data_IF_876981272235
#
_entry.id   IF_876981272235
#
_cell.length_a   1.000
_cell.length_b   1.000
_cell.length_c   1.000
_cell.angle_alpha   90.00
_cell.angle_beta   90.00
_cell.angle_gamma   90.00
#
_symmetry.space_group_name_H-M   'P 1'
#
loop_
_entity.id
_entity.type
_entity.pdbx_description
1 polymer ?
#
# COMPACT_ATOMS: atom_id res chain seq x y z
N UNK A 1 11.47 6.06 -2.40
CA UNK A 1 12.60 5.51 -1.80
C UNK A 1 12.93 4.27 -3.00
N UNK A 2 14.35 3.69 -2.58
CA UNK A 2 15.04 3.01 -3.87
C UNK A 2 15.26 1.70 -3.22
N UNK A 3 14.98 0.90 -3.53
CA UNK A 3 15.36 -0.74 -3.12
C UNK A 3 16.08 -1.52 -4.62
N UNK A 4 16.77 -3.08 -4.14
CA UNK A 4 16.92 -3.48 -5.08
C UNK A 4 15.55 -4.01 -6.47
N UNK A 5 14.19 -3.94 -5.67
CA UNK A 5 13.55 -3.89 -6.70
C UNK A 5 13.32 -2.66 -7.48
N UNK A 6 13.30 -1.54 -7.61
CA UNK A 6 12.86 -0.08 -8.59
C UNK A 6 12.77 1.14 -7.23
N UNK A 7 12.02 1.92 -7.94
CA UNK A 7 12.02 3.36 -7.28
C UNK A 7 10.19 3.75 -6.92
N UNK A 8 9.89 4.00 -5.87
CA UNK A 8 8.79 4.07 -4.97
C UNK A 8 8.86 5.62 -4.89
N UNK A 9 7.63 5.84 -5.43
CA UNK A 9 7.38 7.61 -5.90
C UNK A 9 6.03 7.67 -4.91
N UNK A 10 6.48 8.31 -4.17
CA UNK A 10 5.42 9.03 -2.83
C UNK A 10 4.55 10.38 -3.03
N UNK A 11 3.51 10.33 -3.21
CA UNK A 11 2.87 11.85 -3.77
C UNK A 11 2.02 12.41 -2.60
N UNK A 12 1.31 13.66 -2.56
CA UNK A 12 0.12 13.67 -1.56
C UNK A 12 -1.32 13.18 -2.65
N UNK A 13 -2.34 12.54 -2.20
CA UNK A 13 -3.38 11.76 -2.76
C UNK A 13 -3.74 12.94 -4.11
N UNK A 14 -3.86 14.41 -4.02
CA UNK A 14 -4.17 15.79 -4.74
C UNK A 14 -2.74 15.82 -5.85
N UNK A 15 -1.66 15.18 -5.90
CA UNK A 15 -0.54 15.59 -5.99
C UNK A 15 -0.12 14.11 -7.53
N UNK A 16 -1.16 13.02 -6.94
CA UNK A 16 -0.83 11.86 -8.23
C UNK A 16 -0.69 11.91 -9.19
N UNK A 17 -2.08 12.44 -10.05
CA UNK A 17 -2.38 12.54 -11.29
C UNK A 17 -1.31 13.54 -12.13
N UNK A 18 -0.85 14.56 -11.39
CA UNK A 18 -0.31 15.68 -11.93
C UNK A 18 1.50 15.02 -12.33
N UNK A 19 1.86 13.90 -11.14
CA UNK A 19 2.98 13.31 -10.86
C UNK A 19 2.94 12.55 -12.04
N UNK A 20 1.95 11.11 -11.89
CA UNK A 20 2.06 10.36 -13.02
C UNK A 20 2.24 10.19 -14.24
N UNK A 21 1.36 11.87 -14.86
CA UNK A 21 1.60 12.05 -15.90
C UNK A 21 2.93 12.54 -16.46
N UNK A 22 3.79 13.44 -15.62
CA UNK A 22 4.89 14.04 -15.81
C UNK A 22 6.31 12.33 -16.08
N UNK A 23 5.84 11.71 -15.24
CA UNK A 23 6.43 10.47 -15.67
C UNK A 23 5.89 9.47 -16.97
N UNK A 24 4.81 9.50 -17.31
CA UNK A 24 4.75 9.27 -18.62
C UNK A 24 4.81 9.79 -19.61
N UNK A 25 5.11 10.95 -19.55
CA UNK A 25 5.61 12.43 -20.88
C UNK A 25 7.50 11.76 -20.65
N UNK A 26 7.80 11.64 -19.63
CA UNK A 26 9.12 11.45 -19.56
C UNK A 26 9.66 10.14 -19.79
N UNK A 27 8.56 9.29 -20.11
CA UNK A 27 8.48 7.92 -21.40
C UNK A 27 9.16 6.91 -19.74
N UNK A 28 9.03 7.08 -18.79
CA UNK A 28 9.33 6.33 -17.77
C UNK A 28 8.22 5.56 -17.10
N UNK A 29 8.49 4.05 -17.11
CA UNK A 29 7.39 3.20 -17.15
C UNK A 29 7.19 3.20 -15.81
N UNK A 30 5.58 3.16 -15.24
CA UNK A 30 5.33 2.96 -14.08
C UNK A 30 4.65 1.35 -13.71
N UNK A 31 5.32 0.27 -13.16
CA UNK A 31 5.13 -0.93 -12.87
C UNK A 31 3.64 -0.81 -12.02
N UNK A 32 3.88 -0.01 -10.69
CA UNK A 32 2.10 0.29 -10.48
C UNK A 32 1.99 1.48 -10.03
N UNK A 33 0.90 2.03 -10.47
CA UNK A 33 0.25 3.24 -9.48
C UNK A 33 -0.85 3.53 -9.05
N UNK A 34 -1.05 3.90 -7.90
CA UNK A 34 -2.35 4.13 -7.12
C UNK A 34 -2.38 4.97 -6.01
N UNK A 35 -3.73 5.65 -5.47
CA UNK A 35 -3.65 6.72 -4.29
C UNK A 35 -4.18 5.29 -3.10
N UNK A 36 -3.35 5.36 -2.23
CA UNK A 36 -3.78 4.53 -1.13
C UNK A 36 -3.49 4.86 0.04
N UNK A 37 -3.98 4.27 1.33
CA UNK A 37 -3.37 4.87 2.68
C UNK A 37 -2.38 4.53 2.89
N UNK A 38 -1.31 4.76 3.46
CA UNK A 38 0.08 4.40 4.11
C UNK A 38 0.08 4.82 5.56
N UNK A 39 0.81 4.18 6.08
CA UNK A 39 0.55 4.31 7.91
C UNK A 39 1.73 5.29 8.11
N UNK A 40 1.47 6.11 9.17
CA UNK A 40 2.80 7.02 9.26
C UNK A 40 3.86 5.95 10.84
N UNK A 41 3.04 5.21 11.04
CA UNK A 41 3.90 4.13 11.88
C UNK A 41 3.48 2.68 11.98
N UNK A 42 4.45 1.74 11.71
CA UNK A 42 3.94 0.46 12.09
C UNK A 42 3.71 -0.48 13.10
N UNK A 43 3.11 -1.29 13.76
CA UNK A 43 2.88 -2.60 14.69
C UNK A 43 4.05 -3.71 14.21
N UNK A 44 5.07 -4.06 14.97
CA UNK A 44 5.24 -5.35 14.76
C UNK A 44 4.29 -6.48 14.64
N UNK A 45 4.05 -7.78 14.49
CA UNK A 45 2.97 -8.84 14.61
C UNK A 45 3.86 -10.03 15.05
N UNK A 46 4.26 -10.68 16.25
CA UNK A 46 3.88 -11.97 16.17
C UNK A 46 3.48 -13.20 15.97
N UNK A 47 4.02 -14.48 15.26
CA UNK A 47 3.61 -15.15 14.58
C UNK A 47 1.76 -15.82 15.26
N UNK A 48 1.80 -15.40 16.53
CA UNK A 48 -0.04 -15.72 17.09
C UNK A 48 -0.69 -14.64 16.48
N UNK A 49 -0.11 -13.52 16.67
CA UNK A 49 -0.91 -12.36 16.33
C UNK A 49 -1.55 -12.30 14.95
N UNK A 50 -0.30 -12.73 14.35
CA UNK A 50 -0.29 -12.48 12.57
C UNK A 50 -1.56 -13.30 11.96
N UNK A 51 -1.76 -14.29 12.76
CA UNK A 51 -3.03 -15.19 12.43
C UNK A 51 -4.78 -15.08 12.91
N UNK A 52 -5.01 -14.26 13.72
CA UNK A 52 -5.99 -13.60 14.16
C UNK A 52 -6.07 -12.23 13.49
N UNK A 53 -5.06 -11.45 12.88
CA UNK A 53 -5.04 -10.28 11.91
C UNK A 53 -5.38 -10.35 10.26
N UNK A 54 -5.00 -11.72 10.33
CA UNK A 54 -4.70 -11.92 8.88
C UNK A 54 -6.04 -12.36 8.61
N UNK A 55 -6.90 -13.41 9.51
CA UNK A 55 -8.23 -13.34 9.18
C UNK A 55 -9.37 -12.57 9.54
N UNK A 56 -9.46 -11.38 10.41
CA UNK A 56 -9.83 -10.48 10.49
C UNK A 56 -9.85 -9.43 9.17
N UNK A 57 -8.58 -9.21 8.57
CA UNK A 57 -8.35 -8.67 7.38
C UNK A 57 -9.32 -8.90 6.54
N UNK A 58 -8.65 -10.66 5.97
CA UNK A 58 -9.58 -11.71 5.07
C UNK A 58 -11.11 -11.44 4.98
N UNK A 59 -11.88 -11.21 6.18
CA UNK A 59 -13.05 -11.35 6.73
C UNK A 59 -13.80 -10.19 6.33
N UNK A 60 -12.64 -8.64 6.33
CA UNK A 60 -13.37 -6.72 6.09
C UNK A 60 -13.28 -7.25 4.32
N UNK A 61 -12.31 -7.93 3.73
CA UNK A 61 -12.39 -7.92 2.36
C UNK A 61 -13.34 -8.73 1.33
N UNK A 62 -13.67 -10.18 1.89
CA UNK A 62 -14.84 -10.62 1.81
C UNK A 62 -16.14 -10.07 2.08
N UNK A 63 -16.54 -8.92 2.76
CA UNK A 63 -17.67 -7.97 3.17
C UNK A 63 -18.03 -7.33 2.05
N UNK A 64 -19.06 -7.27 0.97
CA UNK A 64 -19.36 -6.78 -0.20
C UNK A 64 -19.60 -5.04 -0.04
N UNK A 65 -19.97 -4.36 1.08
CA UNK A 65 -19.80 -3.31 1.68
C UNK A 65 -18.19 -2.24 1.70
N UNK A 66 -17.01 -3.24 2.22
CA UNK A 66 -15.86 -3.26 2.15
C UNK A 66 -15.37 -2.85 0.77
N UNK A 67 -14.60 -1.54 0.30
CA UNK A 67 -13.90 -1.16 -0.46
C UNK A 67 -12.63 -1.43 -0.65
N UNK A 68 -11.94 -0.95 0.58
CA UNK A 68 -10.52 -1.10 0.99
C UNK A 68 -9.93 -0.87 2.33
N UNK A 69 -9.29 -2.20 2.83
CA UNK A 69 -9.33 -2.46 3.90
C UNK A 69 -7.79 -1.65 4.38
N UNK A 70 -6.89 -1.03 5.02
CA UNK A 70 -5.77 -0.49 5.50
C UNK A 70 -5.44 -0.96 6.98
N UNK A 71 -4.30 -1.83 6.83
CA UNK A 71 -4.15 -1.63 8.36
C UNK A 71 -2.27 -1.26 8.86
N UNK A 72 -2.11 -1.32 9.65
CA UNK A 72 -0.46 -0.63 9.95
C UNK A 72 -0.14 -1.52 10.79
N UNK A 73 -0.34 -2.82 10.72
CA UNK A 73 0.41 -4.42 10.42
C UNK A 73 1.41 -4.42 10.01
N UNK A 74 2.95 -4.35 10.84
CA UNK A 74 3.56 -5.31 10.17
C UNK A 74 3.70 -6.70 10.43
N UNK A 75 3.29 -8.01 9.18
CA UNK A 75 3.66 -9.09 9.50
C UNK A 75 5.15 -9.49 9.58
N UNK A 76 5.36 -10.54 10.17
CA UNK A 76 6.83 -11.10 10.07
C UNK A 76 7.19 -12.11 8.36
N UNK A 77 8.08 -11.58 7.40
CA UNK A 77 8.81 -11.92 6.73
C UNK A 77 8.83 -13.27 6.27
#
# INVERSE_FOLDING_TARGET
KADEGGYEILTNPSEFEAVHKALEEAEVKTESAEVTALPDLTVPLDETQSTPVNRLVDLLDDHDDVKEVFSNAEFPV
#
